data_IF_864471481118
#
_entry.id   IF_864471481118
#
_cell.length_a   1.000
_cell.length_b   1.000
_cell.length_c   1.000
_cell.angle_alpha   90.00
_cell.angle_beta   90.00
_cell.angle_gamma   90.00
#
_symmetry.space_group_name_H-M   'P 1'
#
loop_
_entity.id
_entity.type
_entity.pdbx_description
1 polymer ?
#
# COMPACT_ATOMS: atom_id res chain seq x y z
N UNK A 1 55.90 25.21 0.84
CA UNK A 1 55.10 25.32 0.23
C UNK A 1 54.05 25.67 -0.94
N UNK A 2 55.12 25.27 -2.22
CA UNK A 2 53.70 25.33 -3.26
C UNK A 2 53.25 23.78 -2.88
N UNK A 3 53.48 22.83 -2.28
CA UNK A 3 52.75 21.49 -2.45
C UNK A 3 51.92 22.00 -1.13
N UNK A 4 51.54 22.52 0.37
CA UNK A 4 50.62 22.98 0.71
C UNK A 4 49.45 23.98 0.58
N UNK A 5 49.71 24.27 -0.61
CA UNK A 5 48.72 25.71 -1.29
C UNK A 5 48.08 24.50 -2.65
N UNK A 6 48.62 23.54 -3.17
CA UNK A 6 47.82 22.93 -3.82
C UNK A 6 46.90 21.71 -2.95
N UNK A 7 47.62 21.41 -1.95
CA UNK A 7 46.55 20.51 -0.79
C UNK A 7 44.90 20.86 -0.08
N UNK A 8 45.72 22.79 0.01
CA UNK A 8 44.72 23.78 0.52
C UNK A 8 43.51 23.91 -0.39
N UNK A 9 44.09 23.45 -1.67
CA UNK A 9 43.41 23.79 -2.83
C UNK A 9 42.13 22.96 -3.19
N UNK A 10 42.82 21.74 -3.35
CA UNK A 10 41.92 20.43 -3.29
C UNK A 10 40.79 19.91 -1.76
N UNK A 11 41.38 20.30 -1.08
CA UNK A 11 40.23 20.82 0.82
C UNK A 11 39.38 21.62 0.04
N UNK A 12 39.76 22.77 -0.20
CA UNK A 12 38.68 23.75 -0.26
C UNK A 12 37.88 23.38 -1.33
N UNK A 13 38.22 22.79 -2.33
CA UNK A 13 37.26 22.27 -3.73
C UNK A 13 36.55 21.34 -3.12
N UNK A 14 36.84 19.97 -2.09
CA UNK A 14 36.08 19.23 -1.71
C UNK A 14 35.29 19.54 -0.82
N UNK A 15 35.37 20.38 0.12
CA UNK A 15 34.49 21.14 1.14
C UNK A 15 33.45 21.61 0.52
N UNK A 16 33.48 22.18 -0.51
CA UNK A 16 32.39 23.47 -1.70
C UNK A 16 32.06 22.04 -2.20
N UNK A 17 32.23 21.23 -3.43
CA UNK A 17 31.43 19.62 -3.47
C UNK A 17 30.74 19.29 -2.51
N UNK A 18 31.10 19.03 -1.07
CA UNK A 18 30.75 18.25 -0.02
C UNK A 18 29.22 19.57 0.41
N UNK A 19 29.67 20.68 0.47
CA UNK A 19 27.93 21.65 0.95
C UNK A 19 27.16 21.70 -0.26
N UNK A 20 28.07 21.65 -1.37
CA UNK A 20 26.65 20.98 -2.63
C UNK A 20 26.01 20.04 -2.52
N UNK A 21 26.52 19.35 -2.20
CA UNK A 21 26.17 17.49 -2.12
C UNK A 21 25.29 17.73 -0.77
N UNK A 22 25.66 17.67 0.31
CA UNK A 22 24.79 18.23 1.43
C UNK A 22 23.53 19.75 1.14
N UNK A 23 23.80 20.28 0.28
CA UNK A 23 22.40 20.95 -0.22
C UNK A 23 21.46 20.24 -0.97
N UNK A 24 21.77 20.07 -2.15
CA UNK A 24 21.33 18.91 -2.76
C UNK A 24 20.40 17.68 -2.27
N UNK A 25 21.10 16.67 -1.14
CA UNK A 25 20.59 16.37 -0.19
C UNK A 25 19.32 16.70 0.23
N UNK A 26 19.40 18.17 0.64
CA UNK A 26 18.06 18.57 1.77
C UNK A 26 17.06 19.03 0.56
N UNK A 27 17.20 19.43 -0.96
CA UNK A 27 16.39 19.72 -1.78
C UNK A 27 15.48 18.76 -2.00
N UNK A 28 14.08 19.01 -1.59
CA UNK A 28 12.76 17.96 -2.26
C UNK A 28 11.79 18.61 -2.75
N UNK A 29 11.97 19.38 -3.96
CA UNK A 29 11.08 20.32 -3.96
C UNK A 29 10.46 19.56 -5.29
N UNK A 30 8.63 19.46 -4.98
CA UNK A 30 8.04 18.57 -5.71
C UNK A 30 7.51 19.38 -7.21
N UNK A 31 7.62 17.99 -8.37
CA UNK A 31 7.48 18.17 -9.38
C UNK A 31 5.76 18.35 -9.79
N UNK A 32 5.14 19.00 -11.00
CA UNK A 32 4.11 19.06 -11.34
C UNK A 32 2.75 17.86 -10.78
N UNK A 33 1.97 17.65 -10.61
CA UNK A 33 0.74 16.08 -10.15
C UNK A 33 0.77 15.84 -11.29
N UNK A 34 1.28 14.79 -12.00
CA UNK A 34 0.91 14.05 -13.31
C UNK A 34 0.01 12.15 -12.78
N UNK A 35 -0.74 12.40 -11.79
CA UNK A 35 -1.62 11.71 -11.30
C UNK A 35 -2.90 11.60 -12.00
N UNK A 36 -3.45 10.56 -12.75
CA UNK A 36 -4.22 10.23 -13.84
C UNK A 36 -5.50 10.23 -12.53
N UNK A 37 -6.28 11.39 -12.39
CA UNK A 37 -7.47 12.30 -11.85
C UNK A 37 -9.14 12.27 -12.89
N UNK A 38 -8.81 11.17 -13.34
CA UNK A 38 -9.77 11.01 -14.78
C UNK A 38 -11.33 10.60 -14.34
N UNK A 39 -12.25 10.62 -14.87
CA UNK A 39 -13.95 10.31 -14.66
C UNK A 39 -13.68 8.77 -14.13
N UNK A 40 -14.45 8.01 -13.35
CA UNK A 40 -14.29 6.73 -13.03
C UNK A 40 -14.96 6.29 -13.88
N UNK A 41 -14.90 4.64 -14.48
CA UNK A 41 -15.97 3.89 -14.86
C UNK A 41 -16.29 3.48 -13.27
N UNK A 42 -17.78 3.02 -13.14
CA UNK A 42 -18.37 2.89 -12.03
C UNK A 42 -19.23 1.47 -12.38
N UNK A 43 -18.63 0.57 -12.21
CA UNK A 43 -19.60 -0.62 -12.57
C UNK A 43 -20.79 -0.75 -11.11
N UNK A 44 -21.81 -0.94 -10.83
CA UNK A 44 -22.40 -1.14 -9.76
C UNK A 44 -23.58 -2.38 -10.21
N UNK A 45 -23.55 -3.38 -9.33
CA UNK A 45 -24.37 -4.50 -9.25
C UNK A 45 -25.45 -4.70 -7.74
N UNK A 46 -26.58 -5.11 -8.16
CA UNK A 46 -27.76 -5.21 -6.74
C UNK A 46 -28.28 -3.75 -7.24
N UNK A 47 -29.53 -3.25 -6.07
CA UNK A 47 -29.93 -2.24 -5.97
C UNK A 47 -30.11 -1.90 -4.79
N UNK A 48 -29.89 -0.12 -4.94
CA UNK A 48 -29.56 0.53 -3.88
C UNK A 48 -30.54 0.57 -2.85
N UNK A 49 -29.77 0.42 -1.65
CA UNK A 49 -30.64 -0.77 0.14
C UNK A 49 -29.29 0.36 1.34
N UNK A 50 -30.72 0.51 2.16
CA UNK A 50 -30.09 1.07 3.37
C UNK A 50 -29.00 -0.28 4.47
N UNK A 51 -28.76 -1.30 3.63
CA UNK A 51 -28.16 -2.55 4.44
C UNK A 51 -26.67 -2.24 3.96
N UNK A 52 -26.82 -1.03 3.35
CA UNK A 52 -24.85 -0.47 2.85
C UNK A 52 -24.59 -1.45 1.28
N UNK A 53 -23.11 -1.39 1.11
CA UNK A 53 -22.66 -1.74 -0.07
C UNK A 53 -21.03 -1.99 0.02
N UNK A 54 -20.74 -3.06 -0.48
CA UNK A 54 -19.14 -3.04 -1.10
C UNK A 54 -18.75 -1.92 -1.76
N UNK A 55 -17.84 -1.45 -2.02
CA UNK A 55 -16.90 -0.59 -3.10
C UNK A 55 -15.46 -0.80 -2.77
N UNK A 56 -15.13 -1.11 -4.32
CA UNK A 56 -13.85 -1.72 -4.78
C UNK A 56 -13.34 -0.47 -5.33
N UNK A 57 -12.44 -0.31 -4.87
CA UNK A 57 -11.26 0.93 -6.23
C UNK A 57 -10.26 -0.12 -6.43
N UNK A 58 -10.54 0.30 -7.55
CA UNK A 58 -9.05 -0.67 -8.24
C UNK A 58 -8.42 0.56 -9.26
N UNK A 59 -7.36 1.22 -8.96
CA UNK A 59 -6.57 2.31 -9.46
C UNK A 59 -4.77 1.79 -9.70
N UNK A 60 -4.60 2.31 -10.67
CA UNK A 60 -2.85 2.22 -10.83
C UNK A 60 -2.25 3.33 -9.83
N UNK A 61 -1.66 2.84 -9.06
CA UNK A 61 -0.55 3.56 -8.50
C UNK A 61 0.86 3.85 -9.05
N UNK A 62 1.11 5.60 -9.35
CA UNK A 62 2.04 6.20 -10.05
C UNK A 62 3.19 6.42 -8.73
N UNK A 63 4.66 6.34 -8.88
CA UNK A 63 5.54 7.03 -7.79
C UNK A 63 5.16 8.66 -7.32
N UNK A 64 4.74 9.24 -8.55
CA UNK A 64 4.10 10.88 -8.41
C UNK A 64 2.95 11.02 -6.83
N UNK A 65 2.11 9.58 -7.25
CA UNK A 65 0.91 9.81 -5.83
C UNK A 65 1.89 9.83 -4.62
N UNK A 66 3.30 9.31 -4.60
CA UNK A 66 3.72 9.17 -3.09
C UNK A 66 4.94 9.92 -2.70
N UNK A 67 4.78 11.57 -3.43
CA UNK A 67 5.85 12.12 -3.39
C UNK A 67 5.17 12.89 -1.77
N UNK A 68 3.99 13.12 -1.56
CA UNK A 68 3.69 13.35 -0.49
C UNK A 68 2.41 12.88 0.29
N UNK A 69 2.01 12.68 1.40
CA UNK A 69 0.58 12.38 2.21
C UNK A 69 -0.27 12.81 0.96
N UNK A 70 -0.32 14.07 1.35
CA UNK A 70 -1.68 14.84 0.83
C UNK A 70 -1.67 14.63 -1.24
N UNK A 71 -0.96 14.24 -1.36
CA UNK A 71 -0.91 13.47 -2.69
C UNK A 71 -1.66 12.11 -2.79
N UNK A 72 -1.33 11.52 -2.03
CA UNK A 72 -1.83 10.15 -2.03
C UNK A 72 -2.93 10.23 -1.40
N UNK A 73 -3.67 11.16 -0.41
CA UNK A 73 -4.61 11.33 0.13
C UNK A 73 -5.77 11.64 -1.03
N UNK A 74 -5.07 12.79 -1.73
CA UNK A 74 -6.07 13.70 -2.47
C UNK A 74 -6.47 12.56 -3.94
N UNK A 75 -5.30 11.67 -4.44
CA UNK A 75 -5.98 10.86 -5.17
C UNK A 75 -7.38 9.93 -4.95
N UNK A 76 -7.24 9.22 -3.45
CA UNK A 76 -8.11 8.53 -3.09
C UNK A 76 -9.46 9.78 -2.43
N UNK A 77 -9.26 10.72 -1.96
CA UNK A 77 -10.61 11.31 -1.72
C UNK A 77 -10.71 11.81 -3.39
N UNK A 78 -10.47 12.18 -4.28
CA UNK A 78 -11.25 12.29 -5.75
C UNK A 78 -12.12 11.03 -6.47
N UNK A 79 -11.17 9.87 -5.40
CA UNK A 79 -12.23 8.41 -6.32
C UNK A 79 -13.79 8.74 -5.45
N UNK A 80 -13.40 8.51 -4.03
CA UNK A 80 -14.72 8.69 -2.77
C UNK A 80 -15.73 9.92 -3.07
N UNK A 81 -15.01 10.86 -4.04
CA UNK A 81 -15.72 12.36 -4.06
C UNK A 81 -16.41 11.75 -5.63
N UNK A 82 -16.27 11.05 -5.89
CA UNK A 82 -17.06 10.55 -7.34
C UNK A 82 -18.23 9.58 -6.28
N UNK A 83 -17.70 8.77 -5.78
CA UNK A 83 -18.25 7.67 -5.73
C UNK A 83 -19.64 8.49 -4.22
N UNK A 84 -19.29 9.62 -3.73
CA UNK A 84 -20.27 10.33 -2.84
C UNK A 84 -21.01 10.38 -3.53
N UNK A 85 -20.90 11.54 -4.64
CA UNK A 85 -21.47 12.44 -6.15
C UNK A 85 -22.27 11.34 -6.70
N UNK A 86 -22.32 10.01 -6.96
CA UNK A 86 -23.16 9.00 -7.55
C UNK A 86 -23.77 8.42 -6.53
N UNK A 87 -23.98 8.64 -4.99
CA UNK A 87 -24.90 8.21 -4.31
C UNK A 87 -24.35 6.66 -3.82
N UNK A 88 -23.16 6.47 -3.97
CA UNK A 88 -22.53 5.28 -3.57
C UNK A 88 -22.12 5.39 -2.06
N UNK A 89 -21.91 6.12 -1.08
CA UNK A 89 -21.78 6.19 0.02
C UNK A 89 -22.54 6.18 1.05
N UNK A 90 -22.62 5.66 2.46
CA UNK A 90 -23.16 6.00 3.15
C UNK A 90 -22.88 5.22 5.03
N UNK A 91 -23.38 5.61 5.53
CA UNK A 91 -22.55 4.91 7.07
C UNK A 91 -22.32 3.42 6.99
N UNK A 92 -22.81 2.66 6.11
CA UNK A 92 -22.71 1.13 6.26
C UNK A 92 -22.26 0.96 4.33
N UNK A 93 -21.33 1.67 4.11
CA UNK A 93 -20.49 1.49 3.16
C UNK A 93 -19.06 0.46 3.36
N UNK A 94 -18.75 -0.37 2.95
CA UNK A 94 -17.73 -0.83 3.63
C UNK A 94 -16.56 -0.43 1.93
N UNK A 95 -15.55 0.52 2.16
CA UNK A 95 -14.37 0.40 1.13
C UNK A 95 -13.68 -0.39 0.64
N UNK A 96 -12.91 -0.93 -0.04
CA UNK A 96 -11.80 -1.69 -0.28
C UNK A 96 -10.89 -1.11 -1.03
N UNK A 97 -9.47 -0.68 -0.83
CA UNK A 97 -8.30 -0.62 -1.63
C UNK A 97 -7.36 -0.92 -1.79
N UNK A 98 -6.29 -1.06 -3.29
CA UNK A 98 -5.85 -2.44 -3.60
C UNK A 98 -4.71 -2.65 -2.60
N UNK A 99 -4.19 -3.67 -3.02
CA UNK A 99 -3.24 -3.98 -2.56
C UNK A 99 -1.62 -3.48 -2.62
N UNK A 100 -0.69 -3.54 -1.43
CA UNK A 100 0.25 -2.43 -1.52
C UNK A 100 0.42 -1.03 -2.09
N UNK A 101 -0.97 -0.28 -1.30
CA UNK A 101 -1.38 0.73 -1.68
C UNK A 101 -0.15 1.39 -0.43
N UNK A 102 -0.14 0.72 0.83
CA UNK A 102 0.61 0.93 2.02
C UNK A 102 2.45 0.65 2.17
N UNK A 103 2.37 0.25 1.02
CA UNK A 103 3.87 -0.40 0.78
C UNK A 103 4.76 0.86 0.35
N UNK A 104 3.66 1.42 -0.67
CA UNK A 104 4.69 2.39 -1.63
C UNK A 104 5.41 3.88 -0.57
N UNK A 105 4.59 3.67 0.46
CA UNK A 105 4.58 4.87 1.28
C UNK A 105 6.45 5.29 1.87
N UNK A 106 7.34 3.67 1.73
CA UNK A 106 8.69 3.79 1.57
C UNK A 106 9.04 5.09 0.85
N UNK A 107 8.59 5.48 0.02
CA UNK A 107 8.47 6.68 -0.70
C UNK A 107 8.32 7.99 -0.15
N UNK A 108 7.67 8.32 0.43
CA UNK A 108 6.83 9.22 1.26
C UNK A 108 8.01 10.52 1.47
N UNK A 109 8.37 11.74 0.68
CA UNK A 109 8.81 12.73 1.21
C UNK A 109 10.82 12.71 0.80
N UNK A 110 10.33 11.44 -0.32
CA UNK A 110 11.93 11.26 -1.32
C UNK A 110 11.80 12.25 -2.34
N UNK A 111 13.07 12.43 -2.58
CA UNK A 111 13.45 13.41 -3.97
C UNK A 111 12.64 12.58 -5.11
N UNK A 112 12.34 13.87 -6.11
CA UNK A 112 11.98 13.69 -7.66
C UNK A 112 12.28 12.60 -8.18
N UNK A 113 14.15 12.18 -8.11
CA UNK A 113 14.93 11.06 -8.69
C UNK A 113 14.04 9.69 -8.04
N UNK A 114 13.92 9.38 -7.44
CA UNK A 114 13.02 8.29 -6.54
C UNK A 114 12.10 8.43 -7.02
N UNK A 115 11.16 9.04 -7.89
CA UNK A 115 10.30 9.11 -8.29
C UNK A 115 10.15 9.33 -9.66
N UNK A 116 11.13 9.23 -10.39
CA UNK A 116 11.36 8.98 -11.87
C UNK A 116 11.92 7.84 -11.97
N UNK A 117 12.37 7.36 -11.38
CA UNK A 117 12.73 5.81 -11.15
C UNK A 117 11.97 4.79 -11.97
N UNK A 118 11.89 4.43 -13.20
CA UNK A 118 11.58 2.85 -13.70
C UNK A 118 11.32 1.83 -13.09
N UNK A 119 12.66 1.27 -12.03
CA UNK A 119 12.24 0.20 -11.42
C UNK A 119 12.92 0.63 -10.08
N UNK A 120 12.36 -0.05 -8.87
CA UNK A 120 13.11 -0.69 -7.65
C UNK A 120 14.11 -0.06 -7.24
N UNK A 121 14.73 -1.03 -7.65
CA UNK A 121 16.75 -1.30 -7.90
C UNK A 121 17.32 0.78 -8.02
N UNK A 122 16.50 1.26 -9.37
CA UNK A 122 16.77 2.50 -9.51
C UNK A 122 16.78 3.54 -8.52
N UNK A 123 15.38 3.07 -7.71
CA UNK A 123 14.50 4.14 -6.65
C UNK A 123 15.46 4.06 -5.55
N UNK A 124 15.68 2.93 -4.85
CA UNK A 124 16.63 2.69 -3.84
C UNK A 124 17.92 3.15 -4.13
N UNK A 125 18.80 3.01 -5.00
CA UNK A 125 19.76 3.77 -5.58
C UNK A 125 19.97 5.47 -5.23
N UNK A 126 18.70 5.94 -5.63
CA UNK A 126 18.33 7.44 -5.61
C UNK A 126 18.27 7.26 -4.14
N UNK A 127 17.33 6.35 -3.73
CA UNK A 127 17.47 6.93 -1.88
C UNK A 127 18.64 6.85 -1.09
N UNK A 128 19.55 5.49 -1.52
CA UNK A 128 21.02 5.50 -0.75
C UNK A 128 21.51 7.01 -0.77
N UNK A 129 22.05 7.70 -2.12
CA UNK A 129 22.16 8.35 -2.69
C UNK A 129 21.92 9.48 -2.14
N UNK A 130 21.02 9.51 -1.88
CA UNK A 130 20.03 11.10 -0.86
C UNK A 130 19.62 10.76 0.52
N UNK A 131 20.57 9.50 1.23
CA UNK A 131 20.27 9.23 2.62
C UNK A 131 21.64 8.75 3.19
N UNK A 132 22.98 9.22 2.51
CA UNK A 132 23.72 8.89 3.02
C UNK A 132 24.33 8.22 4.31
N UNK A 133 23.69 9.04 5.33
CA UNK A 133 23.71 8.32 7.00
C UNK A 133 22.82 6.99 7.46
N UNK A 134 21.92 7.13 6.80
CA UNK A 134 20.82 6.33 6.86
C UNK A 134 22.08 4.63 6.23
N UNK A 135 22.01 4.76 4.90
CA UNK A 135 22.45 4.23 4.18
C UNK A 135 23.85 3.59 4.86
N UNK A 136 24.75 4.29 5.49
CA UNK A 136 26.21 3.95 5.98
C UNK A 136 25.54 2.89 6.90
N UNK A 137 24.28 3.10 8.02
CA UNK A 137 23.80 2.58 8.79
C UNK A 137 23.63 0.86 8.55
N UNK A 138 23.10 1.23 7.38
CA UNK A 138 22.55 -0.41 6.47
C UNK A 138 23.84 -1.22 6.21
N UNK A 139 24.67 -0.41 5.55
CA UNK A 139 25.50 -1.30 4.72
C UNK A 139 26.30 -2.04 6.05
N UNK A 140 26.53 -1.68 7.00
CA UNK A 140 27.01 -2.36 8.27
C UNK A 140 26.56 -3.13 8.73
N UNK A 141 25.47 -3.74 8.54
CA UNK A 141 24.19 -4.93 8.99
C UNK A 141 24.42 -6.27 7.88
N UNK A 142 24.31 -5.64 6.06
CA UNK A 142 24.22 -6.80 5.25
C UNK A 142 24.64 -6.74 4.33
N UNK A 143 25.22 -8.02 3.25
CA UNK A 143 26.01 -7.87 2.25
C UNK A 143 24.42 -8.82 1.27
N UNK A 144 23.93 -8.28 0.20
CA UNK A 144 23.30 -8.92 -0.45
C UNK A 144 22.34 -7.83 -1.17
N UNK A 145 21.94 -7.89 -2.47
CA UNK A 145 21.38 -7.35 -3.48
C UNK A 145 19.47 -7.55 -3.24
N UNK A 146 18.83 -8.73 -2.73
CA UNK A 146 16.94 -8.29 -2.49
C UNK A 146 17.54 -8.37 -1.03
N UNK A 147 18.39 -7.67 -0.11
CA UNK A 147 18.21 -7.83 1.18
C UNK A 147 18.39 -5.88 1.32
N UNK A 148 18.34 -5.13 -0.07
CA UNK A 148 17.79 -4.14 -0.01
C UNK A 148 17.13 -3.34 0.57
N UNK A 149 15.50 -4.15 -0.45
CA UNK A 149 14.59 -3.90 -0.29
C UNK A 149 14.08 -3.83 1.07
N UNK A 150 14.36 -4.84 2.25
CA UNK A 150 13.99 -5.12 3.14
C UNK A 150 15.04 -4.32 3.95
N UNK A 151 15.90 -3.79 3.98
CA UNK A 151 16.37 -2.56 4.46
C UNK A 151 15.81 -1.67 4.56
N UNK A 152 15.08 -0.89 3.37
CA UNK A 152 14.77 0.27 2.93
C UNK A 152 13.83 0.49 3.77
N UNK A 153 12.28 -0.98 3.79
CA UNK A 153 11.40 -0.72 4.24
C UNK A 153 11.62 -0.71 5.70
N UNK A 154 12.50 -1.45 6.42
CA UNK A 154 13.15 -1.44 7.60
C UNK A 154 13.55 -0.16 8.23
N UNK A 155 13.71 0.86 7.55
CA UNK A 155 14.53 1.91 7.79
C UNK A 155 13.47 2.73 7.86
N UNK A 156 12.14 2.84 7.30
CA UNK A 156 11.54 3.40 6.93
C UNK A 156 9.87 3.07 7.54
N UNK A 157 10.05 2.13 8.18
CA UNK A 157 8.89 1.08 8.58
C UNK A 157 8.06 2.26 9.77
N UNK A 158 8.71 2.76 10.71
CA UNK A 158 7.83 3.07 11.46
C UNK A 158 7.17 4.43 10.80
N UNK A 159 7.58 5.58 10.20
CA UNK A 159 7.20 6.23 9.25
C UNK A 159 6.15 5.64 8.49
N UNK A 160 6.60 4.61 7.89
CA UNK A 160 5.70 4.40 6.74
C UNK A 160 4.11 3.63 7.88
N UNK A 161 4.17 2.91 8.81
CA UNK A 161 3.13 2.63 9.75
C UNK A 161 2.53 4.13 10.35
N UNK A 162 2.70 5.28 10.53
CA UNK A 162 2.32 6.42 11.08
C UNK A 162 1.41 6.78 9.86
N UNK A 163 2.36 7.23 8.56
CA UNK A 163 1.80 7.79 7.21
C UNK A 163 0.74 7.13 6.96
N UNK A 164 0.59 5.67 7.01
CA UNK A 164 -0.28 4.41 6.31
C UNK A 164 -1.66 5.19 7.63
N UNK A 165 -1.67 5.13 8.69
CA UNK A 165 -2.82 5.41 9.55
C UNK A 165 -3.56 6.82 9.12
N UNK A 166 -2.51 7.81 9.43
CA UNK A 166 -3.10 9.04 9.08
C UNK A 166 -3.79 9.27 7.95
N UNK A 167 -3.36 8.67 6.85
CA UNK A 167 -4.13 9.26 5.52
C UNK A 167 -5.89 8.07 5.41
N UNK A 168 -5.53 6.31 5.76
CA UNK A 168 -6.46 6.20 5.71
C UNK A 168 -7.62 5.88 6.55
N UNK A 169 -7.14 6.09 7.67
CA UNK A 169 -7.61 6.39 9.10
C UNK A 169 -8.51 7.44 8.78
N UNK A 170 -7.82 8.64 8.39
CA UNK A 170 -8.46 10.43 8.15
C UNK A 170 -9.25 10.03 6.62
N UNK A 171 -8.95 9.35 5.59
CA UNK A 171 -10.21 8.94 4.76
C UNK A 171 -11.43 8.46 5.22
N UNK A 172 -11.36 7.42 5.73
CA UNK A 172 -12.67 6.81 6.44
C UNK A 172 -13.27 8.11 7.45
N UNK A 173 -12.72 8.98 8.03
CA UNK A 173 -13.33 9.93 9.15
C UNK A 173 -14.27 11.05 7.97
N UNK A 174 -13.10 11.77 7.03
CA UNK A 174 -13.85 12.11 6.09
C UNK A 174 -14.58 11.92 5.62
N UNK A 175 -15.19 10.66 4.95
CA UNK A 175 -16.37 10.00 3.90
C UNK A 175 -17.02 9.40 5.14
N UNK A 176 -16.94 9.28 6.55
CA UNK A 176 -18.19 7.96 7.32
C UNK A 176 -17.93 7.27 6.80
N UNK A 177 -17.27 6.41 6.56
CA UNK A 177 -17.24 4.94 5.90
C UNK A 177 -16.26 3.93 6.54
N UNK A 178 -16.82 2.66 6.80
CA UNK A 178 -15.66 1.28 6.61
C UNK A 178 -14.69 1.55 5.90
N UNK A 179 -13.29 1.61 5.86
CA UNK A 179 -12.29 1.34 4.83
C UNK A 179 -10.95 0.00 5.13
N UNK A 180 -11.37 -0.38 3.91
CA UNK A 180 -10.24 -1.76 4.42
C UNK A 180 -9.01 -1.13 3.55
N UNK A 181 -8.28 -0.59 3.98
CA UNK A 181 -6.67 0.30 3.42
C UNK A 181 -6.01 -0.37 3.00
N UNK A 182 -6.06 -1.42 2.11
CA UNK A 182 -5.49 -2.25 0.99
C UNK A 182 -4.42 -3.14 2.22
N UNK A 183 -2.82 -3.00 1.76
CA UNK A 183 -1.71 -3.79 1.95
C UNK A 183 -0.34 -2.72 2.42
N UNK A 184 -0.17 -2.99 3.41
CA UNK A 184 1.35 -2.36 3.88
C UNK A 184 2.57 -3.46 4.15
N UNK A 185 3.83 -3.55 4.15
CA UNK A 185 4.87 -4.37 4.58
C UNK A 185 5.84 -3.79 5.52
N UNK A 186 5.38 -4.48 6.70
CA UNK A 186 6.50 -3.51 7.66
C UNK A 186 6.66 -5.21 8.33
N UNK A 187 8.45 -4.57 8.97
CA UNK A 187 9.10 -5.89 10.31
C UNK A 187 7.90 -6.04 11.24
N UNK A 188 7.87 -7.01 11.53
CA UNK A 188 6.95 -7.43 12.64
C UNK A 188 5.91 -6.58 13.06
N UNK A 189 4.78 -6.22 12.45
CA UNK A 189 3.89 -5.15 12.74
C UNK A 189 2.95 -5.73 13.70
N UNK A 190 2.39 -4.95 14.84
CA UNK A 190 1.76 -5.21 15.71
C UNK A 190 1.21 -3.90 16.24
N UNK A 191 -0.30 -3.85 16.41
CA UNK A 191 -1.03 -2.83 17.23
C UNK A 191 -1.08 -2.71 18.81
N UNK A 192 -0.87 -1.30 18.87
CA UNK A 192 -0.63 -0.87 20.17
C UNK A 192 -1.17 0.05 20.52
N UNK A 193 -2.56 0.04 21.37
CA UNK A 193 -3.52 0.62 22.01
C UNK A 193 -4.17 1.56 20.19
N UNK A 194 -4.40 0.53 19.20
CA UNK A 194 -4.76 1.17 18.36
C UNK A 194 -3.93 1.90 17.56
N UNK A 195 -2.87 1.60 17.81
CA UNK A 195 -1.74 2.26 16.60
C UNK A 195 -0.99 1.43 16.02
N UNK A 196 -0.68 1.42 14.59
CA UNK A 196 0.13 0.07 14.18
C UNK A 196 1.75 0.79 14.21
N UNK A 197 2.16 -0.32 14.65
CA UNK A 197 3.65 -0.38 15.16
C UNK A 197 4.27 -1.16 14.55
N UNK A 198 5.79 -1.18 14.09
CA UNK A 198 6.64 -1.73 13.75
C UNK A 198 7.86 -2.21 14.86
N UNK A 199 7.82 -3.53 14.80
CA UNK A 199 8.49 -4.71 15.40
C UNK A 199 10.37 -4.71 14.83
N UNK A 200 11.19 -5.45 15.13
CA UNK A 200 12.04 -5.75 15.10
C UNK A 200 12.71 -7.42 14.09
N UNK A 201 11.47 -7.64 13.83
CA UNK A 201 11.59 -9.38 13.08
C UNK A 201 11.33 -9.40 11.55
N UNK A 202 11.01 -10.10 11.01
CA UNK A 202 10.68 -10.55 9.22
C UNK A 202 9.79 -9.36 8.89
N UNK A 203 10.04 -9.36 7.34
CA UNK A 203 8.75 -8.20 7.14
C UNK A 203 7.31 -8.93 6.93
N UNK A 204 6.64 -8.58 7.33
CA UNK A 204 5.01 -9.37 7.08
C UNK A 204 4.02 -8.18 6.05
N UNK A 205 3.39 -8.46 5.39
CA UNK A 205 2.32 -8.04 4.65
C UNK A 205 1.09 -7.99 5.27
N UNK A 206 0.38 -6.88 5.68
CA UNK A 206 -0.83 -6.67 6.71
C UNK A 206 -1.78 -5.70 6.15
N UNK A 207 -3.10 -6.01 6.26
CA UNK A 207 -3.57 -4.59 6.28
C UNK A 207 -4.47 -4.43 7.23
N UNK A 208 -5.29 -2.91 6.86
CA UNK A 208 -6.13 -2.50 8.71
C UNK A 208 -7.22 -2.19 7.73
N UNK A 209 -8.37 -2.47 8.99
CA UNK A 209 -9.60 -1.42 8.52
C UNK A 209 -9.64 -0.49 9.55
N UNK A 210 -10.22 0.83 8.56
CA UNK A 210 -10.58 1.50 9.54
C UNK A 210 -12.22 1.82 9.65
N UNK A 211 -12.79 2.32 11.26
CA UNK A 211 -13.99 2.48 11.14
C UNK A 211 -14.52 3.56 10.69
N UNK A 212 -15.49 4.21 10.46
CA UNK A 212 -16.47 5.83 9.84
C UNK A 212 -15.71 6.57 10.91
N UNK A 213 -15.64 6.90 12.33
CA UNK A 213 -14.72 7.83 13.16
C UNK A 213 -13.11 7.63 12.44
N UNK A 214 -12.54 7.25 12.04
CA UNK A 214 -11.30 6.88 11.45
C UNK A 214 -10.06 5.73 12.56
N UNK A 215 -10.94 5.26 13.42
CA UNK A 215 -9.85 4.31 14.71
C UNK A 215 -9.80 2.80 13.68
N UNK A 216 -9.08 2.23 14.28
CA UNK A 216 -8.59 1.24 13.58
C UNK A 216 -9.90 0.09 14.38
N UNK A 217 -10.48 -0.82 13.12
CA UNK A 217 -11.19 -2.43 13.68
C UNK A 217 -10.41 -3.21 13.44
N UNK A 218 -10.06 -4.03 14.85
CA UNK A 218 -9.56 -5.53 15.22
C UNK A 218 -8.62 -5.60 14.84
N UNK A 219 -7.75 -7.06 14.47
CA UNK A 219 -6.73 -7.51 14.71
C UNK A 219 -5.71 -7.17 13.41
N UNK A 220 -4.92 -7.13 13.15
CA UNK A 220 -3.92 -6.86 11.91
C UNK A 220 -4.37 -8.43 10.85
N UNK A 221 -4.74 -7.69 9.71
CA UNK A 221 -4.78 -9.12 8.68
C UNK A 221 -3.94 -8.96 7.89
N UNK A 222 -3.47 -10.46 8.15
CA UNK A 222 -2.10 -10.81 7.54
C UNK A 222 -2.16 -11.21 6.50
N UNK A 223 -1.11 -11.24 4.97
CA UNK A 223 -1.03 -12.11 4.17
C UNK A 223 -0.57 -13.48 4.41
N UNK A 224 -1.14 -14.87 4.12
CA UNK A 224 -0.20 -15.68 4.12
C UNK A 224 0.09 -16.64 2.91
N UNK A 225 -0.20 -16.56 1.64
CA UNK A 225 0.15 -16.97 0.67
C UNK A 225 1.09 -15.67 -0.01
N UNK A 226 2.47 -16.16 0.17
CA UNK A 226 3.27 -15.21 -0.18
C UNK A 226 3.46 -15.43 -1.83
N UNK A 227 3.74 -14.76 -2.68
CA UNK A 227 4.03 -15.57 -4.04
C UNK A 227 5.75 -15.22 -4.27
N UNK A 228 5.91 -16.25 -5.20
CA UNK A 228 7.53 -16.36 -4.86
C UNK A 228 8.30 -15.20 -4.98
N UNK A 229 7.79 -14.06 -5.74
CA UNK A 229 8.56 -12.74 -5.50
C UNK A 229 8.50 -12.21 -4.01
N UNK A 230 7.37 -12.39 -3.41
CA UNK A 230 6.91 -11.41 -1.90
C UNK A 230 8.07 -12.29 -1.07
N UNK A 231 7.76 -13.93 -1.17
CA UNK A 231 8.83 -14.72 -0.07
C UNK A 231 10.30 -14.49 -0.08
N UNK A 232 11.05 -13.69 -1.46
CA UNK A 232 12.79 -12.47 -1.15
C UNK A 232 12.40 -11.89 -0.10
N UNK A 233 11.69 -11.30 0.38
CA UNK A 233 11.56 -10.36 1.26
C UNK A 233 10.77 -9.80 2.75
N UNK A 234 10.14 -11.08 2.62
CA UNK A 234 8.51 -10.99 3.26
C UNK A 234 8.53 -12.72 3.80
N UNK A 235 7.97 -12.88 4.59
CA UNK A 235 7.86 -14.19 5.79
C UNK A 235 6.03 -13.91 5.92
N UNK A 236 5.31 -15.33 5.63
CA UNK A 236 4.23 -15.59 6.14
C UNK A 236 3.83 -15.86 7.59
N UNK A 237 2.96 -15.38 8.43
CA UNK A 237 2.60 -16.15 10.29
C UNK A 237 2.69 -17.62 9.63
N UNK A 238 2.94 -18.08 10.57
CA UNK A 238 2.62 -19.44 10.69
C UNK A 238 1.42 -19.86 11.11
N UNK A 239 0.73 -19.67 11.87
CA UNK A 239 0.01 -19.92 12.44
C UNK A 239 -1.03 -18.41 12.77
N UNK A 240 -1.88 -18.15 11.75
CA UNK A 240 -3.05 -16.69 12.42
C UNK A 240 -4.06 -17.15 11.43
N UNK A 241 -5.60 -17.39 12.59
CA UNK A 241 -6.58 -17.81 11.87
C UNK A 241 -7.50 -15.85 11.15
N UNK A 242 -7.94 -16.12 9.83
CA UNK A 242 -8.80 -15.22 9.51
C UNK A 242 -9.78 -14.42 10.51
N UNK A 243 -9.70 -13.19 11.10
CA UNK A 243 -9.96 -12.59 12.23
C UNK A 243 -11.51 -11.66 10.87
N UNK A 244 -12.75 -12.48 12.08
CA UNK A 244 -14.11 -11.59 11.85
C UNK A 244 -14.37 -10.36 12.01
N UNK A 245 -14.48 -8.99 11.40
CA UNK A 245 -14.61 -7.35 11.86
C UNK A 245 -16.14 -7.47 11.91
N UNK A 246 -16.68 -6.59 12.94
CA UNK A 246 -17.65 -6.21 12.93
C UNK A 246 -17.77 -4.80 12.08
N UNK A 247 -18.95 -4.86 11.25
CA UNK A 247 -18.83 -3.67 10.57
C UNK A 247 -20.55 -3.11 10.38
N UNK A 248 -20.75 -1.59 10.30
CA UNK A 248 -22.07 -1.12 10.34
C UNK A 248 -22.81 -2.08 9.18
N UNK A 249 -22.41 -2.52 7.78
CA UNK A 249 -22.92 -3.57 7.00
C UNK A 249 -22.84 -4.74 7.02
N UNK A 250 -22.03 -5.31 8.14
CA UNK A 250 -22.16 -7.02 8.60
C UNK A 250 -20.50 -7.49 8.96
N UNK A 251 -20.86 -8.85 8.96
CA UNK A 251 -19.18 -9.74 9.97
C UNK A 251 -18.49 -9.57 8.44
N UNK A 252 -17.68 -8.65 8.56
CA UNK A 252 -16.32 -9.02 7.31
C UNK A 252 -15.42 -9.60 7.56
N UNK A 253 -14.44 -10.36 6.78
CA UNK A 253 -13.36 -11.26 6.72
C UNK A 253 -12.59 -10.33 5.35
N UNK A 254 -11.39 -9.94 5.46
CA UNK A 254 -10.73 -9.45 4.64
C UNK A 254 -9.42 -10.56 4.30
N UNK A 255 -8.94 -10.67 3.00
CA UNK A 255 -7.75 -11.97 2.55
C UNK A 255 -6.94 -11.03 1.83
N UNK A 256 -5.82 -11.38 1.93
CA UNK A 256 -4.73 -10.48 0.69
C UNK A 256 -4.65 -11.62 -0.36
N UNK A 257 -4.44 -11.15 -1.43
CA UNK A 257 -4.41 -11.95 -2.49
C UNK A 257 -5.17 -13.25 -2.79
N UNK A 258 -3.79 -13.96 -3.02
CA UNK A 258 -4.18 -15.83 -3.10
C UNK A 258 -5.16 -16.43 -2.08
N UNK A 259 -4.91 -15.90 -0.78
CA UNK A 259 -5.34 -15.46 0.37
C UNK A 259 -7.02 -15.83 0.12
N UNK A 260 -7.74 -14.75 -0.42
CA UNK A 260 -9.17 -14.92 -0.80
C UNK A 260 -9.66 -15.94 -1.58
N UNK A 261 -8.94 -17.07 -2.08
CA UNK A 261 -9.13 -18.24 -2.64
C UNK A 261 -8.99 -19.68 -2.63
N UNK A 262 -7.66 -18.94 -1.18
CA UNK A 262 -7.54 -20.77 -0.58
C UNK A 262 -7.82 -20.81 0.47
N UNK A 263 -8.18 -20.17 1.63
CA UNK A 263 -8.58 -19.77 2.64
C UNK A 263 -9.75 -20.29 3.02
N UNK A 264 -9.62 -20.95 4.38
CA UNK A 264 -11.23 -21.24 4.59
C UNK A 264 -12.09 -20.10 5.52
N UNK A 265 -13.16 -20.19 5.00
CA UNK A 265 -13.71 -18.71 5.45
C UNK A 265 -14.45 -19.21 6.50
N UNK A 266 -14.68 -18.43 7.68
CA UNK A 266 -15.74 -18.47 8.90
C UNK A 266 -16.94 -18.83 8.52
N UNK A 267 -17.73 -19.77 8.76
CA UNK A 267 -19.36 -19.79 8.64
C UNK A 267 -20.11 -18.33 9.13
N UNK A 268 -19.41 -17.88 10.15
CA UNK A 268 -19.90 -16.90 10.51
C UNK A 268 -19.91 -15.07 9.82
N UNK A 269 -18.96 -15.53 8.50
CA UNK A 269 -18.39 -14.44 8.11
C UNK A 269 -19.70 -13.96 7.29
N UNK A 270 -20.77 -12.66 6.94
CA UNK A 270 -21.26 -12.21 6.05
C UNK A 270 -20.70 -11.42 4.38
N UNK A 271 -19.47 -11.11 4.82
CA UNK A 271 -19.45 -9.84 3.89
C UNK A 271 -17.25 -10.15 3.61
N UNK A 272 -16.89 -10.54 2.29
CA UNK A 272 -15.29 -10.88 1.97
C UNK A 272 -15.09 -9.89 1.55
N UNK A 273 -14.18 -9.20 1.86
CA UNK A 273 -13.05 -7.96 0.88
C UNK A 273 -11.99 -9.00 0.50
N UNK A 274 -11.48 -8.47 -0.89
CA UNK A 274 -10.10 -9.54 -1.35
C UNK A 274 -8.97 -8.58 -1.91
N UNK A 275 -8.37 -7.83 -1.22
CA UNK A 275 -7.52 -6.60 -1.84
C UNK A 275 -6.22 -7.38 -2.70
N UNK A 276 -6.07 -7.01 -3.98
CA UNK A 276 -4.98 -7.74 -4.76
C UNK A 276 -5.55 -9.00 -5.47
N UNK A 277 -6.56 -9.11 -5.53
CA UNK A 277 -7.50 -10.25 -6.57
C UNK A 277 -6.33 -10.06 -7.60
N UNK A 278 -6.63 -11.96 -8.16
CA UNK A 278 -6.21 -12.01 -9.34
C UNK A 278 -7.38 -12.52 -10.72
N UNK A 279 -6.69 -11.68 -11.52
CA UNK A 279 -7.58 -12.30 -13.26
C UNK A 279 -7.71 -13.86 -13.39
N UNK A 280 -6.70 -14.55 -12.84
CA UNK A 280 -7.26 -15.96 -13.37
C UNK A 280 -6.71 -16.23 -11.88
N UNK A 281 -7.66 -16.47 -10.80
CA UNK A 281 -6.74 -17.22 -9.95
C UNK A 281 -6.81 -18.77 -9.42
N UNK A 282 -7.31 -19.08 -10.01
CA UNK A 282 -7.12 -20.78 -10.17
C UNK A 282 -5.54 -20.84 -10.97
N UNK A 283 -5.44 -20.23 -11.65
CA UNK A 283 -3.88 -20.78 -12.56
C UNK A 283 -3.05 -20.35 -11.58
N UNK A 284 -3.20 -18.60 -10.82
CA UNK A 284 -2.36 -18.63 -10.25
C UNK A 284 -1.82 -18.70 -8.63
N UNK A 285 -3.22 -18.91 -7.98
CA UNK A 285 -3.05 -18.99 -6.28
C UNK A 285 -3.25 -20.91 -6.03
N UNK A 286 -3.79 -21.69 -7.17
CA UNK A 286 -4.46 -23.36 -6.83
C UNK A 286 -5.36 -23.61 -6.58
N UNK A 287 -5.74 -24.86 -6.79
CA UNK A 287 -7.37 -25.09 -6.72
C UNK A 287 -7.60 -25.57 -5.14
N UNK A 288 -8.02 -24.43 -4.39
CA UNK A 288 -8.75 -24.89 -2.56
C UNK A 288 -9.47 -23.51 -2.45
N UNK A 289 -10.68 -23.52 -3.61
CA UNK A 289 -11.59 -22.64 -3.98
C UNK A 289 -12.86 -23.53 -3.15
N UNK A 290 -13.15 -23.60 -1.76
CA UNK A 290 -13.63 -23.53 -1.35
C UNK A 290 -14.85 -22.31 -1.35
N UNK A 291 -16.19 -22.88 -2.14
CA UNK A 291 -17.44 -21.99 -2.47
C UNK A 291 -17.93 -21.51 -1.71
N UNK A 292 -17.05 -20.35 -0.77
CA UNK A 292 -18.06 -19.61 0.08
C UNK A 292 -19.11 -18.66 -1.51
N UNK A 293 -19.70 -19.35 -1.86
CA UNK A 293 -20.72 -19.19 -3.20
C UNK A 293 -21.78 -18.38 -2.61
N UNK A 294 -21.73 -17.74 -1.42
CA UNK A 294 -23.56 -17.23 -0.80
C UNK A 294 -22.47 -16.21 -0.25
N UNK A 295 -21.05 -15.91 -0.08
CA UNK A 295 -20.73 -14.28 1.00
C UNK A 295 -20.93 -13.54 0.02
N UNK A 296 -21.31 -11.98 0.10
CA UNK A 296 -21.09 -10.98 -0.63
C UNK A 296 -19.86 -10.53 -0.60
N UNK A 297 -19.12 -10.10 -1.53
CA UNK A 297 -17.60 -10.59 -1.70
C UNK A 297 -17.84 -9.26 -2.79
N UNK A 298 -16.23 -8.57 -2.32
CA UNK A 298 -15.67 -7.48 -3.55
C UNK A 298 -14.37 -8.06 -3.69
N UNK A 299 -13.35 -7.72 -4.91
CA UNK A 299 -12.57 -8.45 -4.98
C UNK A 299 -11.88 -6.94 -6.22
N UNK A 300 -10.43 -6.85 -5.57
CA UNK A 300 -9.74 -5.54 -5.83
C UNK A 300 -8.76 -6.19 -6.54
N UNK A 301 -8.68 -5.47 -7.69
CA UNK A 301 -7.27 -5.95 -8.45
C UNK A 301 -6.85 -4.80 -8.24
N UNK A 302 -5.29 -4.88 -8.12
CA UNK A 302 -4.03 -3.56 -7.80
C UNK A 302 -4.10 -3.26 -9.77
N UNK A 303 -4.29 -2.37 -10.60
CA UNK A 303 -3.91 -1.88 -11.88
C UNK A 303 -2.73 -1.95 -12.49
N UNK A 304 -2.04 -1.45 -11.04
CA UNK A 304 -0.31 -1.32 -11.34
C UNK A 304 0.20 -1.11 -10.29
N UNK A 305 1.10 -1.04 -9.73
CA UNK A 305 2.49 -0.49 -8.64
C UNK A 305 3.44 0.13 -9.16
N UNK A 306 3.95 1.51 -8.69
CA UNK A 306 5.38 1.86 -8.94
C UNK A 306 6.52 0.86 -8.22
N UNK A 307 7.40 1.34 -9.36
CA UNK A 307 8.87 0.35 -9.22
C UNK A 307 8.44 -0.51 -9.50
N UNK A 308 7.23 -1.56 -10.17
CA UNK A 308 7.45 -2.94 -10.05
C UNK A 308 7.47 -3.51 -8.91
N UNK A 309 6.62 -2.85 -7.69
CA UNK A 309 7.14 -3.33 -6.04
C UNK A 309 6.99 -5.10 -5.98
N UNK A 310 6.08 -5.43 -6.83
CA UNK A 310 5.64 -6.96 -6.90
C UNK A 310 6.16 -7.82 -8.05
N UNK A 311 7.28 -7.39 -8.43
CA UNK A 311 7.58 -8.31 -9.78
C UNK A 311 8.99 -7.66 -9.78
N UNK A 312 10.05 -8.29 -11.27
CA UNK A 312 11.12 -8.39 -11.04
C UNK A 312 11.58 -6.91 -11.01
N UNK A 313 12.59 -6.63 -9.78
CA UNK A 313 13.61 -4.96 -9.63
C UNK A 313 14.42 -4.65 -10.32
N UNK A 314 14.63 -5.04 -11.72
CA UNK A 314 15.08 -4.92 -12.39
C UNK A 314 14.65 -4.86 -14.21
N UNK A 315 12.93 -4.92 -14.20
CA UNK A 315 12.02 -4.59 -14.96
C UNK A 315 10.76 -3.41 -14.63
N UNK A 316 10.57 -3.07 -15.55
CA UNK A 316 9.64 -2.16 -15.26
C UNK A 316 8.43 -2.86 -15.65
N UNK A 317 7.58 -1.93 -14.83
CA UNK A 317 5.88 -2.73 -14.63
C UNK A 317 5.72 -2.44 -15.98
N UNK A 318 4.48 -3.92 -15.84
CA UNK A 318 3.91 -4.17 -17.62
C UNK A 318 2.15 -3.90 -16.98
N UNK A 319 2.29 -2.67 -17.88
CA UNK A 319 0.53 -2.33 -17.16
C UNK A 319 0.07 -3.68 -18.33
N UNK A 320 -1.03 -4.45 -17.68
CA UNK A 320 -1.79 -5.07 -17.99
C UNK A 320 -3.09 -4.61 -18.39
N UNK A 321 -3.56 -3.50 -17.96
CA UNK A 321 -4.90 -3.03 -17.86
C UNK A 321 -5.01 -1.98 -18.56
N UNK A 322 -5.57 -1.30 -19.55
CA UNK A 322 -5.49 -0.14 -20.35
C UNK A 322 -6.44 0.99 -19.48
N UNK A 323 -7.38 0.76 -18.35
CA UNK A 323 -8.04 1.61 -17.92
C UNK A 323 -7.02 2.19 -16.31
N UNK A 324 -6.77 3.26 -15.97
CA UNK A 324 -6.34 4.07 -15.05
C UNK A 324 -6.55 3.68 -13.73
N UNK A 325 -8.39 3.88 -13.42
CA UNK A 325 -9.06 3.41 -12.33
C UNK A 325 -10.59 3.07 -12.66
N UNK A 326 -10.93 1.83 -11.40
CA UNK A 326 -12.18 1.91 -12.21
C UNK A 326 -12.75 1.38 -10.48
N UNK A 327 -14.60 1.62 -10.16
CA UNK A 327 -14.98 1.51 -8.79
C UNK A 327 -15.90 0.62 -9.42
N UNK A 328 -16.23 -0.64 -8.45
CA UNK A 328 -16.56 -1.87 -8.28
C UNK A 328 -17.50 -1.53 -7.52
N UNK A 329 -19.00 -1.47 -7.80
CA UNK A 329 -19.73 -1.29 -6.37
C UNK A 329 -20.30 -2.76 -6.49
N UNK A 330 -21.00 -3.15 -5.24
CA UNK A 330 -21.64 -4.40 -4.54
C UNK A 330 -22.73 -3.90 -3.53
N UNK A 331 -24.20 -3.86 -3.94
CA UNK A 331 -25.45 -3.71 -3.14
C UNK A 331 -25.54 -4.59 -2.43
N UNK A 332 -25.39 -4.77 -1.39
CA UNK A 332 -26.13 -5.71 -0.09
C UNK A 332 -27.68 -5.90 -0.38
N UNK A 333 -27.93 -7.32 -0.10
CA UNK A 333 -29.03 -7.56 0.06
C UNK A 333 -29.75 -6.94 1.19
N UNK A 334 -31.43 -6.47 1.57
CA UNK A 334 -32.20 -6.33 2.27
C UNK A 334 -32.13 -7.18 3.44
N UNK A 335 -31.37 -7.23 4.63
CA UNK A 335 -31.62 -8.31 5.46
C UNK A 335 -33.20 -8.11 6.28
N UNK A 336 -33.93 -9.40 6.20
CA UNK A 336 -35.17 -9.50 6.14
C UNK A 336 -35.62 -9.15 7.90
#
# INVERSE_FOLDING_TARGET
MRTYSKLLGVAVVALAALVIYLDWTRDRRSGPLLSDLRILPIESQGQPSETGNLLGIETRLMPADYQSRERLRLKFSTYLDQARAAGLLNARTVVILPEHVGTGLFALGEKPEVQQARTLRDAMQWMALSNPWDYLRALLDNEGDDRRTEAVLKLKARKMADDYQEIFGGLAKAYGVTLVAGSIVLPEPYLDEGRLRSGSGPLRQVSLTFMPDGDVLGPLQYKKHLSRYERRYSEAPTELAPSVLQTPAGRLIVLLGCDGYTRHVSEEAELLAVPGARDEPLNTCGANLSTTATLARMEVHTLGLPWNLVGSPRRPTRHLHGEPVRLNNLWLPSRP
#
